data_IF_430140387494
#
_entry.id   IF_430140387494
#
_cell.length_a   1.000
_cell.length_b   1.000
_cell.length_c   1.000
_cell.angle_alpha   90.00
_cell.angle_beta   90.00
_cell.angle_gamma   90.00
#
_symmetry.space_group_name_H-M   'P 1'
#
loop_
_entity.id
_entity.type
_entity.pdbx_description
1 polymer ?
#
# COMPACT_ATOMS: atom_id res chain seq x y z
N UNK A 1 -5.52 39.00 48.33
CA UNK A 1 -7.11 38.50 48.01
C UNK A 1 -6.23 38.18 46.59
N UNK A 2 -6.55 36.79 46.41
CA UNK A 2 -6.21 36.31 45.19
C UNK A 2 -7.50 36.44 44.21
N UNK A 3 -7.86 36.32 43.08
CA UNK A 3 -8.46 36.37 42.22
C UNK A 3 -8.12 35.07 40.85
N UNK A 4 -7.77 34.21 40.46
CA UNK A 4 -8.64 33.55 39.38
C UNK A 4 -7.54 33.58 37.97
N UNK A 5 -6.77 33.03 37.39
CA UNK A 5 -6.31 32.94 35.89
C UNK A 5 -7.20 31.31 36.34
N UNK A 6 -8.15 31.20 34.95
CA UNK A 6 -8.73 30.04 34.44
C UNK A 6 -8.22 29.15 33.58
N UNK A 7 -7.69 28.33 33.26
CA UNK A 7 -7.17 27.48 32.36
C UNK A 7 -8.15 27.51 31.14
N UNK A 8 -7.55 28.07 29.92
CA UNK A 8 -8.04 27.52 28.34
C UNK A 8 -7.31 25.58 28.54
N UNK A 9 -9.58 25.59 28.66
CA UNK A 9 -9.86 23.97 28.29
C UNK A 9 -9.56 23.77 26.69
N UNK A 10 -8.77 23.14 26.39
CA UNK A 10 -8.16 23.11 25.21
C UNK A 10 -8.86 21.49 25.15
N UNK A 11 -9.89 21.26 24.54
CA UNK A 11 -10.83 20.06 24.58
C UNK A 11 -9.80 19.73 22.84
N UNK A 12 -8.80 19.02 22.86
CA UNK A 12 -8.60 18.20 22.23
C UNK A 12 -9.26 16.69 22.24
N UNK A 13 -10.45 16.63 20.87
CA UNK A 13 -10.73 15.50 20.58
C UNK A 13 -10.00 14.46 20.31
N UNK A 14 -9.08 13.62 21.16
CA UNK A 14 -8.06 12.91 20.43
C UNK A 14 -9.09 12.19 19.57
N UNK A 15 -9.05 12.26 18.30
CA UNK A 15 -9.39 10.93 17.26
C UNK A 15 -8.63 10.22 17.41
N UNK A 16 -9.28 9.23 18.21
CA UNK A 16 -8.04 7.95 18.52
C UNK A 16 -9.29 6.75 18.06
N UNK A 17 -10.39 7.24 17.21
CA UNK A 17 -11.00 6.71 16.43
C UNK A 17 -10.77 6.79 14.79
N UNK A 18 -9.58 7.65 14.69
CA UNK A 18 -9.76 7.85 13.49
C UNK A 18 -8.41 7.15 12.25
N UNK A 19 -7.57 6.22 13.78
CA UNK A 19 -6.05 5.97 13.79
C UNK A 19 -6.58 4.44 13.79
N UNK A 20 -8.38 3.87 14.72
CA UNK A 20 -8.15 2.12 14.79
C UNK A 20 -9.20 1.95 13.55
N UNK A 21 -9.38 2.70 12.30
CA UNK A 21 -9.28 1.88 11.17
C UNK A 21 -8.40 0.92 10.14
N UNK A 22 -7.29 0.77 10.99
CA UNK A 22 -6.13 0.23 10.19
C UNK A 22 -5.80 -1.24 10.62
N UNK A 23 -6.37 -2.00 11.67
CA UNK A 23 -6.06 -3.80 11.62
C UNK A 23 -7.84 -4.22 11.38
N UNK A 24 -8.30 -4.05 10.12
CA UNK A 24 -9.23 -4.93 9.48
C UNK A 24 -8.46 -6.08 9.18
N UNK A 25 -8.61 -6.97 9.92
CA UNK A 25 -8.13 -8.08 9.47
C UNK A 25 -8.82 -8.66 8.14
N UNK A 26 -7.33 -9.04 7.06
CA UNK A 26 -7.66 -9.31 5.76
C UNK A 26 -8.77 -10.60 5.31
N UNK A 27 -9.66 -10.64 5.09
CA UNK A 27 -10.35 -11.70 4.45
C UNK A 27 -9.68 -12.85 3.19
N UNK A 28 -10.14 -14.31 3.36
CA UNK A 28 -9.65 -14.97 2.18
C UNK A 28 -10.22 -14.18 1.19
N UNK A 29 -11.43 -13.88 0.48
CA UNK A 29 -11.43 -13.03 -0.56
C UNK A 29 -10.52 -12.05 -0.95
N UNK A 30 -10.41 -10.96 -0.04
CA UNK A 30 -9.32 -10.12 -0.56
C UNK A 30 -7.45 -10.72 -0.46
N UNK A 31 -7.44 -11.46 0.31
CA UNK A 31 -6.17 -11.90 -0.08
C UNK A 31 -6.27 -12.62 -1.68
N UNK A 32 -7.06 -13.47 -2.00
CA UNK A 32 -7.45 -13.96 -3.58
C UNK A 32 -6.89 -12.39 -4.18
N UNK A 33 -7.69 -11.70 -4.02
CA UNK A 33 -7.87 -10.31 -4.92
C UNK A 33 -6.38 -9.85 -4.86
N UNK A 34 -5.72 -9.52 -3.80
CA UNK A 34 -3.99 -9.50 -3.83
C UNK A 34 -3.51 -9.99 -4.51
N UNK A 35 -3.56 -11.82 -4.52
CA UNK A 35 -2.54 -12.43 -5.33
C UNK A 35 -2.99 -12.20 -7.07
N UNK A 36 -3.57 -11.96 -7.20
CA UNK A 36 -4.39 -12.05 -8.99
C UNK A 36 -3.53 -10.78 -9.02
N UNK A 37 -4.04 -9.30 -8.32
CA UNK A 37 -3.03 -8.31 -8.55
C UNK A 37 -1.70 -8.38 -8.71
N UNK A 38 -1.13 -9.09 -7.67
CA UNK A 38 0.48 -9.43 -7.81
C UNK A 38 0.90 -10.08 -9.06
N UNK A 39 0.48 -10.91 -9.61
CA UNK A 39 0.39 -11.78 -10.53
C UNK A 39 -0.13 -10.65 -11.63
N UNK A 40 -0.98 -10.09 -11.96
CA UNK A 40 -1.30 -9.13 -13.18
C UNK A 40 -0.19 -8.31 -13.35
N UNK A 41 0.44 -7.84 -12.36
CA UNK A 41 1.36 -6.94 -12.37
C UNK A 41 2.55 -7.65 -13.05
N UNK A 42 2.74 -8.40 -12.44
CA UNK A 42 4.42 -8.96 -12.59
C UNK A 42 4.73 -9.69 -13.98
N UNK A 43 3.45 -9.71 -14.66
CA UNK A 43 2.92 -10.16 -16.35
C UNK A 43 3.46 -9.25 -17.09
N UNK A 44 2.96 -7.59 -16.59
CA UNK A 44 3.36 -6.02 -17.06
C UNK A 44 4.79 -6.13 -16.87
N UNK A 45 5.74 -6.23 -16.04
CA UNK A 45 7.06 -6.25 -15.76
C UNK A 45 8.22 -6.65 -16.34
N UNK A 46 9.26 -6.28 -16.36
CA UNK A 46 10.60 -6.76 -17.31
C UNK A 46 10.86 -7.71 -16.69
N UNK A 47 11.28 -9.25 -17.33
CA UNK A 47 11.35 -10.21 -16.61
C UNK A 47 12.83 -10.28 -16.26
N UNK A 48 13.67 -9.59 -16.32
CA UNK A 48 15.14 -9.65 -16.22
C UNK A 48 15.53 -9.54 -14.80
N UNK A 49 14.67 -9.63 -13.79
CA UNK A 49 14.62 -9.36 -12.49
C UNK A 49 13.52 -10.27 -11.34
N UNK A 50 14.01 -11.37 -12.18
CA UNK A 50 13.08 -12.87 -11.52
C UNK A 50 13.04 -12.71 -9.85
N UNK A 51 14.26 -12.21 -9.32
CA UNK A 51 14.27 -12.30 -8.11
C UNK A 51 13.12 -11.19 -7.30
N UNK A 52 13.11 -10.03 -7.50
CA UNK A 52 12.31 -8.42 -7.44
C UNK A 52 10.98 -9.46 -7.68
N UNK A 53 10.54 -10.02 -8.77
CA UNK A 53 9.18 -10.43 -8.72
C UNK A 53 8.65 -11.18 -7.96
N UNK A 54 9.71 -12.48 -7.71
CA UNK A 54 9.71 -13.63 -6.53
C UNK A 54 9.40 -12.58 -5.26
N UNK A 55 10.32 -11.72 -5.12
CA UNK A 55 9.72 -11.49 -3.38
C UNK A 55 8.30 -10.36 -3.54
N UNK A 56 7.81 -9.70 -4.79
CA UNK A 56 6.64 -9.35 -5.04
C UNK A 56 5.07 -10.56 -4.58
N UNK A 57 5.45 -11.88 -4.75
CA UNK A 57 4.56 -12.97 -4.61
C UNK A 57 4.78 -13.30 -3.26
N UNK A 58 6.24 -12.81 -2.83
CA UNK A 58 6.18 -13.53 -1.24
C UNK A 58 5.46 -12.43 0.07
N UNK A 59 5.79 -11.20 -0.64
CA UNK A 59 5.18 -10.28 0.15
C UNK A 59 3.36 -10.20 0.18
N UNK A 60 2.91 -10.73 -1.05
CA UNK A 60 1.33 -11.10 -1.33
C UNK A 60 0.79 -12.10 -0.35
N UNK A 61 1.49 -13.13 -0.17
CA UNK A 61 1.75 -14.22 0.57
C UNK A 61 1.95 -14.36 1.99
N UNK A 62 2.72 -13.50 2.56
CA UNK A 62 3.11 -12.98 3.83
C UNK A 62 2.15 -12.32 4.36
N UNK A 63 1.53 -11.62 3.55
CA UNK A 63 0.16 -10.45 3.86
C UNK A 63 1.10 -9.17 4.20
N UNK A 64 2.13 -8.77 3.90
CA UNK A 64 3.65 -7.92 3.94
C UNK A 64 2.26 -6.76 4.42
N UNK A 65 1.90 -5.98 5.95
CA UNK A 65 1.19 -5.01 5.83
C UNK A 65 1.19 -3.60 4.76
N UNK A 66 2.60 -3.35 4.49
CA UNK A 66 2.85 -2.03 3.55
C UNK A 66 2.99 -2.26 2.38
N UNK A 67 2.69 -3.97 1.82
CA UNK A 67 2.23 -4.27 0.55
C UNK A 67 1.11 -4.06 0.08
N UNK A 68 0.36 -4.49 1.62
CA UNK A 68 -1.40 -4.39 1.31
C UNK A 68 -1.79 -3.14 1.11
N UNK A 69 -1.30 -2.27 2.37
CA UNK A 69 -1.35 -0.93 2.06
C UNK A 69 -1.42 -0.34 0.94
N UNK A 70 -0.23 -0.53 0.32
CA UNK A 70 0.17 -0.01 -1.52
C UNK A 70 -0.81 -0.72 -2.32
N UNK A 71 -1.18 -2.11 -2.23
CA UNK A 71 -2.37 -2.65 -3.04
C UNK A 71 -3.70 -1.89 -2.41
N UNK A 72 -4.37 -1.53 -1.63
CA UNK A 72 -5.31 -0.88 -0.85
C UNK A 72 -5.21 0.35 -1.57
N UNK A 73 -4.34 0.87 -1.52
CA UNK A 73 -4.57 2.42 -2.45
C UNK A 73 -4.09 2.64 -3.77
N UNK A 74 -4.11 1.44 -4.56
CA UNK A 74 -3.99 1.29 -6.07
C UNK A 74 -5.71 0.92 -6.41
N UNK A 75 -6.20 -0.07 -5.76
CA UNK A 75 -7.13 -0.95 -5.97
C UNK A 75 -8.49 -0.45 -6.88
N UNK A 76 -8.40 0.66 -6.08
CA UNK A 76 -9.73 2.27 -6.27
C UNK A 76 -9.38 2.79 -7.18
N UNK A 77 -8.04 2.75 -8.39
CA UNK A 77 -7.66 3.70 -9.18
C UNK A 77 -8.35 2.80 -10.96
N UNK A 78 -8.81 3.39 -11.37
CA UNK A 78 -9.60 3.28 -12.78
C UNK A 78 -8.74 2.84 -13.97
N UNK A 79 -7.64 3.58 -13.78
CA UNK A 79 -6.76 3.75 -14.72
C UNK A 79 -5.08 2.98 -14.40
N UNK A 80 -5.23 1.73 -15.24
CA UNK A 80 -4.47 0.50 -15.30
C UNK A 80 -2.91 0.93 -15.04
N UNK A 81 -2.35 1.94 -16.57
CA UNK A 81 -1.18 2.31 -16.40
C UNK A 81 -0.44 2.97 -15.50
N UNK A 82 -1.78 4.12 -15.04
CA UNK A 82 -1.33 4.94 -13.47
C UNK A 82 -1.12 3.89 -12.18
N UNK A 83 -2.09 2.66 -12.32
CA UNK A 83 -1.71 1.58 -11.51
C UNK A 83 -0.29 0.97 -11.37
N UNK A 84 -0.08 0.99 -12.80
CA UNK A 84 1.55 -0.16 -12.72
C UNK A 84 2.31 1.14 -12.15
N UNK A 85 2.80 2.24 -12.97
CA UNK A 85 3.35 2.87 -12.85
C UNK A 85 3.38 3.84 -11.53
N UNK A 86 2.19 3.89 -10.40
CA UNK A 86 2.14 3.86 -8.91
C UNK A 86 3.24 2.79 -8.05
N UNK A 87 2.40 1.58 -9.12
CA UNK A 87 2.73 0.41 -7.74
C UNK A 87 4.66 0.53 -7.97
N UNK A 88 5.55 0.55 -9.06
CA UNK A 88 6.41 0.49 -9.60
C UNK A 88 7.20 1.57 -8.60
N UNK A 89 6.74 2.86 -8.78
CA UNK A 89 7.21 3.38 -8.00
C UNK A 89 7.45 3.56 -6.39
N UNK A 90 6.35 2.77 -6.04
CA UNK A 90 6.16 2.51 -4.50
C UNK A 90 7.08 1.36 -4.43
N UNK A 91 7.12 0.40 -4.88
CA UNK A 91 7.63 -0.68 -4.68
C UNK A 91 9.31 -0.21 -4.61
N UNK A 92 9.65 0.09 -5.39
CA UNK A 92 11.34 0.57 -5.70
C UNK A 92 11.45 1.11 -4.13
N UNK A 93 10.94 2.70 -4.36
CA UNK A 93 11.19 3.15 -3.08
C UNK A 93 10.91 2.17 -1.83
N UNK A 94 10.11 1.60 -1.31
CA UNK A 94 9.73 1.13 0.13
C UNK A 94 10.80 -0.34 0.14
N UNK A 95 10.54 -1.35 -1.17
CA UNK A 95 11.18 -2.65 -0.84
C UNK A 95 12.54 -2.47 -1.49
N UNK A 96 13.00 -0.71 -2.09
CA UNK A 96 14.48 -1.08 -2.37
C UNK A 96 14.91 -2.04 -3.39
N UNK A 97 13.86 -2.13 -4.37
CA UNK A 97 13.62 -3.01 -5.80
C UNK A 97 13.70 -2.39 -6.76
N UNK A 98 14.12 -2.77 -8.03
CA UNK A 98 14.65 -2.25 -9.35
C UNK A 98 13.39 -2.98 -10.17
N UNK A 99 12.36 -2.66 -10.26
CA UNK A 99 11.12 -2.91 -11.08
C UNK A 99 10.87 -1.87 -12.63
N UNK A 100 10.87 -2.12 -13.65
CA UNK A 100 10.47 -1.49 -14.79
C UNK A 100 9.56 -2.05 -15.51
N UNK A 101 8.70 -1.15 -15.97
CA UNK A 101 7.21 -1.62 -17.10
C UNK A 101 8.19 -2.56 -18.03
N UNK A 102 6.99 -3.18 -18.07
CA UNK A 102 7.30 -4.29 -19.69
C UNK A 102 7.39 -3.87 -21.12
N UNK A 103 6.02 -2.62 -20.70
CA UNK A 103 5.59 -1.61 -21.92
C UNK A 103 6.80 -0.44 -21.90
N UNK A 104 7.63 -0.19 -22.66
CA UNK A 104 8.47 0.84 -22.98
C UNK A 104 7.55 1.53 -23.92
N UNK A 105 6.36 2.43 -23.62
CA UNK A 105 5.63 3.28 -23.85
C UNK A 105 5.15 4.26 -23.18
N UNK A 106 5.04 5.43 -23.28
CA UNK A 106 4.54 6.47 -22.43
C UNK A 106 3.06 6.97 -23.19
#
# INVERSE_FOLDING_TARGET
>A
MEQYVLPIKRRHENNEDEIQERKRHMTNKELGELIDFALNIINKLEPENKEHLNQIVQLAVDKNEAFINIWRALVTSKDESTKIRKFISLMNIRFNINLKNKIGTI
#
